data_IF_832581144124
#
_entry.id   IF_832581144124
#
_cell.length_a   1.000
_cell.length_b   1.000
_cell.length_c   1.000
_cell.angle_alpha   90.00
_cell.angle_beta   90.00
_cell.angle_gamma   90.00
#
_symmetry.space_group_name_H-M   'P 1'
#
loop_
_entity.id
_entity.type
_entity.pdbx_description
1 polymer ?
#
# COMPACT_ATOMS: atom_id res chain seq x y z
N UNK A 1 -19.48 4.74 4.57
CA UNK A 1 -18.48 5.38 5.17
C UNK A 1 -17.99 6.75 3.62
N UNK A 2 -17.29 7.39 4.05
CA UNK A 2 -17.06 8.19 2.97
C UNK A 2 -15.81 8.00 1.74
N UNK A 3 -15.47 7.77 0.87
CA UNK A 3 -14.22 7.26 0.16
C UNK A 3 -12.69 8.19 1.08
N UNK A 4 -12.12 6.94 1.57
CA UNK A 4 -10.31 7.35 2.28
C UNK A 4 -10.13 7.12 1.22
N UNK A 5 -9.02 8.34 1.24
CA UNK A 5 -7.46 8.22 0.14
C UNK A 5 -6.10 8.09 1.37
N UNK A 6 -5.56 7.28 1.12
CA UNK A 6 -4.47 7.39 0.80
C UNK A 6 -3.03 8.40 0.37
N UNK A 7 -2.49 8.62 0.63
CA UNK A 7 -1.19 9.79 -0.33
C UNK A 7 -0.24 9.44 0.24
N UNK A 8 1.12 8.64 -0.70
CA UNK A 8 2.01 8.67 -0.13
C UNK A 8 3.23 9.13 -1.26
N UNK A 9 3.53 10.53 -1.39
CA UNK A 9 4.68 11.17 -2.17
C UNK A 9 6.12 10.27 -1.84
N UNK A 10 6.67 10.08 -2.88
CA UNK A 10 8.07 10.17 -2.68
C UNK A 10 8.77 9.09 -2.04
N UNK A 11 8.08 7.92 -2.08
CA UNK A 11 8.67 6.74 -0.55
C UNK A 11 9.94 6.27 -1.35
N UNK A 12 10.53 6.19 -2.45
CA UNK A 12 11.48 5.24 -2.73
C UNK A 12 12.63 6.08 -2.62
N UNK A 13 13.88 5.54 -2.06
CA UNK A 13 15.74 6.42 -2.62
C UNK A 13 15.87 7.44 -3.46
N UNK A 14 16.20 8.27 -4.09
CA UNK A 14 17.00 9.08 -5.62
C UNK A 14 15.75 9.15 -6.53
N UNK A 15 14.42 9.05 -6.28
CA UNK A 15 13.10 9.59 -7.05
C UNK A 15 12.11 10.50 -5.99
N UNK A 16 12.52 11.50 -6.52
CA UNK A 16 11.52 12.18 -5.65
C UNK A 16 9.94 12.29 -6.22
N UNK A 17 9.90 12.08 -7.99
CA UNK A 17 8.29 12.04 -8.20
C UNK A 17 7.67 11.14 -8.71
N UNK A 18 8.05 9.47 -8.19
CA UNK A 18 7.48 8.94 -7.84
C UNK A 18 6.57 8.57 -7.35
N UNK A 19 5.29 8.37 -6.51
CA UNK A 19 4.19 8.64 -5.58
C UNK A 19 2.81 7.16 -5.94
N UNK A 20 2.31 7.12 -4.67
CA UNK A 20 1.02 6.52 -4.61
C UNK A 20 -0.23 6.86 -4.38
N UNK A 21 -1.09 6.38 -4.36
CA UNK A 21 -2.25 6.46 -3.70
C UNK A 21 -2.90 5.26 -3.72
N UNK A 22 -3.53 4.95 -2.49
CA UNK A 22 -4.59 3.83 -2.52
C UNK A 22 -6.44 4.47 -1.72
N UNK A 23 -7.09 4.41 -2.91
CA UNK A 23 -8.15 4.70 -2.77
C UNK A 23 -8.91 3.34 -1.92
N UNK A 24 -9.63 4.01 -1.05
CA UNK A 24 -10.47 2.52 -0.07
C UNK A 24 -12.07 2.99 -0.51
N UNK A 25 -13.05 2.07 -1.01
CA UNK A 25 -14.10 2.08 -1.19
C UNK A 25 -15.22 2.37 -0.32
N UNK A 26 -16.30 3.16 -0.44
CA UNK A 26 -17.16 3.32 0.16
C UNK A 26 -17.94 1.97 0.57
N UNK A 27 -17.66 1.54 1.58
CA UNK A 27 -18.32 0.17 2.01
C UNK A 27 -18.60 0.48 3.96
N UNK A 28 -19.47 -0.46 3.40
CA UNK A 28 -20.13 -0.84 5.43
C UNK A 28 -19.23 -1.24 6.09
N UNK A 29 -18.95 -1.50 6.97
CA UNK A 29 -18.29 -1.64 8.04
C UNK A 29 -18.28 -3.65 8.63
N UNK A 30 -19.63 -3.92 8.24
CA UNK A 30 -19.58 -5.16 8.49
C UNK A 30 -19.49 -6.10 7.14
N UNK A 31 -19.04 -5.27 5.99
CA UNK A 31 -18.38 -6.16 4.47
C UNK A 31 -16.98 -6.07 4.66
N UNK A 32 -17.07 -7.63 3.55
CA UNK A 32 -15.94 -7.75 3.55
C UNK A 32 -15.01 -6.78 2.69
N UNK A 33 -13.76 -6.58 3.12
CA UNK A 33 -12.66 -5.42 2.33
C UNK A 33 -12.62 -5.90 0.77
N UNK A 34 -13.76 -4.89 0.29
CA UNK A 34 -13.10 -4.74 -1.52
C UNK A 34 -11.94 -5.04 -1.85
N UNK A 35 -11.60 -5.32 -3.18
CA UNK A 35 -10.45 -4.71 -3.64
C UNK A 35 -9.93 -3.03 -3.70
N UNK A 36 -9.32 -2.90 -3.00
CA UNK A 36 -8.40 -1.87 -2.65
C UNK A 36 -7.71 -1.16 -3.98
N UNK A 37 -7.73 -0.67 -4.93
CA UNK A 37 -6.76 -0.13 -5.81
C UNK A 37 -5.44 1.01 -5.42
N UNK A 38 -5.03 0.58 -6.03
CA UNK A 38 -3.26 1.54 -5.52
C UNK A 38 -3.03 2.20 -7.14
N UNK A 39 -2.94 3.24 -7.32
CA UNK A 39 -2.63 4.02 -8.61
C UNK A 39 -1.26 4.41 -8.10
N UNK A 40 -0.46 4.15 -8.76
CA UNK A 40 0.96 4.23 -8.38
C UNK A 40 1.55 5.83 -9.80
N UNK A 41 2.53 6.44 -9.45
CA UNK A 41 2.49 7.51 -10.60
C UNK A 41 3.72 7.92 -10.56
N UNK A 42 4.46 8.23 -11.72
CA UNK A 42 5.62 9.04 -11.53
C UNK A 42 6.77 8.96 -12.85
N UNK A 43 7.54 9.68 -13.49
CA UNK A 43 8.12 9.76 -14.34
C UNK A 43 8.14 8.42 -15.44
N UNK A 44 8.51 8.57 -16.92
CA UNK A 44 8.19 6.98 -17.26
C UNK A 44 9.26 6.08 -17.04
N UNK A 45 10.87 6.77 -16.63
CA UNK A 45 11.65 6.01 -16.52
C UNK A 45 11.91 4.92 -15.33
N UNK A 46 12.03 6.22 -14.63
CA UNK A 46 11.71 4.85 -13.13
C UNK A 46 10.25 4.33 -13.14
N UNK A 47 9.00 4.29 -13.50
CA UNK A 47 7.67 3.62 -13.74
C UNK A 47 8.09 2.43 -14.49
N UNK A 48 8.66 2.22 -15.88
CA UNK A 48 9.41 0.78 -16.16
C UNK A 48 9.92 0.10 -15.53
N UNK A 49 11.28 0.50 -14.54
CA UNK A 49 11.68 -0.18 -13.74
C UNK A 49 10.38 -0.60 -12.45
N UNK A 50 9.88 -0.06 -11.87
CA UNK A 50 8.90 -0.22 -10.51
C UNK A 50 8.10 -0.87 -11.22
N UNK A 51 6.86 -1.47 -12.40
CA UNK A 51 6.11 -2.08 -13.14
C UNK A 51 6.85 -3.41 -12.78
N UNK A 52 8.19 -3.48 -13.63
CA UNK A 52 8.79 -4.57 -13.49
C UNK A 52 8.88 -5.26 -12.28
N UNK A 53 9.06 -4.76 -11.29
CA UNK A 53 9.27 -5.46 -10.19
C UNK A 53 8.10 -5.43 -9.28
N UNK A 54 6.79 -4.54 -9.34
CA UNK A 54 5.67 -5.09 -8.77
C UNK A 54 5.17 -6.15 -9.66
N UNK A 55 5.71 -6.49 -10.61
CA UNK A 55 4.91 -8.19 -11.22
C UNK A 55 4.96 -9.18 -10.35
N UNK A 56 6.45 -8.94 -10.21
CA UNK A 56 6.79 -10.13 -8.42
C UNK A 56 5.50 -10.09 -7.51
N UNK A 57 4.67 -9.44 -7.85
CA UNK A 57 4.32 -9.09 -5.76
C UNK A 57 2.88 -10.58 -6.03
N UNK A 58 2.69 -10.62 -7.74
CA UNK A 58 1.56 -11.53 -7.94
C UNK A 58 2.11 -13.15 -7.47
N UNK A 59 3.98 -13.31 -7.69
CA UNK A 59 3.97 -14.94 -6.87
C UNK A 59 4.80 -14.44 -5.64
N UNK A 60 3.87 -13.57 -4.61
CA UNK A 60 4.13 -13.93 -3.32
C UNK A 60 4.21 -15.09 -2.50
N UNK A 61 2.89 -15.79 -2.95
CA UNK A 61 3.10 -17.30 -2.25
C UNK A 61 4.41 -17.99 -2.62
N UNK A 62 4.95 -18.15 -3.44
CA UNK A 62 6.47 -18.84 -3.65
C UNK A 62 7.14 -18.14 -3.24
N UNK A 63 7.50 -16.74 -3.23
CA UNK A 63 8.46 -15.77 -3.01
C UNK A 63 8.59 -16.05 -1.21
N UNK A 64 7.53 -16.04 -0.65
CA UNK A 64 7.79 -15.62 1.05
C UNK A 64 7.26 -17.08 1.40
N UNK A 65 7.77 -18.13 1.72
CA UNK A 65 7.89 -19.30 2.54
C UNK A 65 7.41 -19.71 4.23
N UNK A 66 7.80 -18.32 4.78
CA UNK A 66 6.97 -17.99 6.24
C UNK A 66 5.55 -17.30 5.85
N UNK A 67 4.33 -17.93 6.33
CA UNK A 67 3.27 -17.49 6.08
C UNK A 67 2.67 -16.93 8.07
N UNK A 68 3.25 -16.14 8.22
CA UNK A 68 2.35 -15.48 9.46
C UNK A 68 1.44 -14.58 9.54
N UNK A 69 0.44 -14.84 10.28
CA UNK A 69 -1.46 -14.62 10.70
C UNK A 69 -1.18 -13.17 9.31
N UNK A 70 -0.53 -12.42 9.35
CA UNK A 70 -0.80 -11.35 9.19
C UNK A 70 -0.59 -11.36 7.02
N UNK A 71 -0.33 -12.51 6.52
CA UNK A 71 0.25 -12.70 5.15
C UNK A 71 -1.36 -13.07 4.31
N UNK A 72 -2.12 -13.15 4.69
CA UNK A 72 -3.78 -13.45 4.40
C UNK A 72 -4.27 -12.14 2.69
N UNK A 73 -3.21 -12.47 2.28
CA UNK A 73 -3.74 -10.65 1.43
C UNK A 73 -2.85 -11.53 -0.03
N UNK A 74 -3.54 -11.20 -1.18
CA UNK A 74 -2.59 -11.24 -2.02
C UNK A 74 -2.60 -9.77 -2.94
N UNK A 75 -1.73 -9.36 -4.31
CA UNK A 75 -1.82 -8.51 -5.02
C UNK A 75 -2.22 -8.85 -6.55
N UNK A 76 -3.26 -8.40 -7.33
CA UNK A 76 -3.25 -7.93 -8.62
C UNK A 76 -2.18 -8.03 -9.04
N UNK A 77 -2.20 -8.48 -10.64
CA UNK A 77 -0.80 -8.28 -11.67
C UNK A 77 -1.03 -6.61 -11.64
N UNK A 78 0.13 -5.66 -11.92
CA UNK A 78 -0.18 -4.37 -12.57
C UNK A 78 -0.50 -3.91 -13.70
N UNK A 79 -1.15 -3.36 -14.05
CA UNK A 79 -2.05 -3.16 -15.39
C UNK A 79 -1.03 -1.49 -15.40
N UNK A 80 -0.62 -1.39 -16.77
CA UNK A 80 0.15 -0.45 -16.75
C UNK A 80 -0.81 0.43 -17.61
N UNK A 81 -1.35 2.05 -17.44
CA UNK A 81 -2.18 2.46 -18.16
C UNK A 81 -1.63 3.39 -18.98
N UNK A 82 -0.33 4.10 -18.82
CA UNK A 82 0.28 4.97 -19.51
C UNK A 82 1.67 4.50 -19.15
N UNK A 83 2.62 5.13 -19.75
CA UNK A 83 4.32 4.96 -19.04
C UNK A 83 4.71 5.72 -17.54
N UNK A 84 3.42 6.03 -17.49
CA UNK A 84 3.92 7.41 -16.08
C UNK A 84 2.67 6.63 -15.13
N UNK A 85 1.67 6.02 -15.33
CA UNK A 85 0.72 5.57 -14.24
C UNK A 85 0.21 4.04 -14.61
N UNK A 86 0.58 3.32 -13.47
CA UNK A 86 0.49 1.92 -13.58
C UNK A 86 -1.06 1.84 -11.74
N UNK A 87 -1.73 0.61 -12.48
CA UNK A 87 -2.89 0.12 -11.27
C UNK A 87 -2.44 -1.44 -10.43
N UNK A 88 -2.82 -0.96 -9.69
CA UNK A 88 -2.92 -2.89 -8.95
C UNK A 88 -3.97 -2.59 -7.86
N UNK A 89 -4.25 -3.60 -7.52
CA UNK A 89 -5.17 -3.89 -6.43
C UNK A 89 -4.62 -4.35 -5.02
N UNK A 90 -4.98 -4.70 -4.09
CA UNK A 90 -4.88 -4.93 -2.99
C UNK A 90 -6.33 -5.94 -2.54
N UNK A 91 -6.23 -7.19 -2.14
CA UNK A 91 -7.11 -8.30 -2.19
C UNK A 91 -6.56 -8.78 -0.62
N UNK A 92 -8.08 -8.69 0.18
CA UNK A 92 -7.83 -8.89 1.36
C UNK A 92 -8.51 -10.67 1.71
N UNK A 93 -7.85 -11.27 2.29
CA UNK A 93 -8.08 -12.59 2.65
C UNK A 93 -8.45 -12.95 4.01
N UNK A 94 -7.95 -11.76 4.90
CA UNK A 94 -7.93 -12.32 6.61
C UNK A 94 -9.67 -12.34 7.42
N UNK A 95 -10.56 -12.02 6.66
CA UNK A 95 -11.85 -11.62 7.16
C UNK A 95 -12.43 -12.94 7.19
N UNK A 96 -11.99 -14.07 8.22
CA UNK A 96 -13.56 -14.74 8.99
C UNK A 96 -14.42 -14.35 9.90
N UNK A 97 -15.65 -14.90 9.44
CA UNK A 97 -16.95 -13.79 9.85
C UNK A 97 -16.53 -13.52 11.72
N UNK A 98 -16.66 -12.18 12.33
CA UNK A 98 -16.98 -11.47 13.06
C UNK A 98 -18.24 -10.88 13.45
N UNK A 99 -19.08 -11.68 14.24
CA UNK A 99 -19.94 -10.84 14.36
C UNK A 99 -20.05 -10.33 16.26
N UNK A 100 -20.33 -8.93 15.81
CA UNK A 100 -20.35 -8.55 17.36
C UNK A 100 -20.37 -6.48 17.30
N UNK A 101 -21.72 -6.35 18.14
CA UNK A 101 -21.28 -4.98 17.81
C UNK A 101 -20.87 -4.31 18.51
N UNK A 102 -20.08 -3.11 18.40
CA UNK A 102 -19.05 -2.16 19.25
C UNK A 102 -18.73 -0.99 18.01
N UNK A 103 -20.23 -0.43 17.60
CA UNK A 103 -19.61 0.85 16.39
C UNK A 103 -19.27 2.15 16.16
N UNK A 104 -19.16 2.40 17.13
CA UNK A 104 -18.44 3.69 17.46
C UNK A 104 -16.94 4.26 17.68
N UNK A 105 -16.88 3.29 18.74
CA UNK A 105 -14.97 3.20 18.93
C UNK A 105 -14.34 2.30 17.83
N UNK A 106 -14.49 1.41 17.05
CA UNK A 106 -14.72 0.60 16.23
C UNK A 106 -13.85 1.67 15.25
N UNK A 107 -14.65 2.66 14.81
CA UNK A 107 -14.30 3.35 13.77
C UNK A 107 -13.03 4.28 13.32
N UNK A 108 -12.73 4.79 14.20
CA UNK A 108 -11.70 5.16 14.79
C UNK A 108 -10.28 4.03 14.95
N UNK A 109 -10.50 3.08 15.27
CA UNK A 109 -9.60 2.75 15.36
C UNK A 109 -9.45 1.31 14.19
N UNK A 110 -10.45 1.04 13.11
CA UNK A 110 -10.45 0.68 11.87
C UNK A 110 -9.73 1.42 10.99
N UNK A 111 -9.54 2.90 10.88
CA UNK A 111 -8.87 3.60 9.88
C UNK A 111 -7.50 3.56 10.23
N UNK A 112 -7.22 3.50 11.68
CA UNK A 112 -5.94 3.25 12.91
C UNK A 112 -5.46 1.65 11.90
N UNK A 113 -6.37 1.28 12.01
CA UNK A 113 -6.26 -0.40 11.81
C UNK A 113 -6.30 -0.55 9.93
N UNK A 114 -6.75 0.24 9.22
CA UNK A 114 -6.68 0.07 7.61
C UNK A 114 -5.23 1.15 6.91
N UNK A 115 -5.24 2.04 7.66
CA UNK A 115 -4.24 2.73 7.13
C UNK A 115 -2.94 2.15 7.07
N UNK A 116 -2.10 2.34 8.09
CA UNK A 116 -1.14 1.69 8.92
C UNK A 116 -0.71 -0.06 8.12
N UNK A 117 -1.85 -0.90 7.66
CA UNK A 117 -1.85 -2.60 7.23
C UNK A 117 -1.68 -1.90 5.50
N UNK A 118 -2.25 -1.23 4.46
CA UNK A 118 -1.96 -1.26 3.41
C UNK A 118 -1.11 -0.44 2.88
N UNK A 119 -0.79 0.87 3.25
CA UNK A 119 0.41 1.57 2.70
C UNK A 119 2.03 1.18 3.42
N UNK A 120 1.86 0.50 4.46
CA UNK A 120 3.17 -0.40 4.82
C UNK A 120 2.86 -1.41 4.28
N UNK A 121 1.83 -2.47 4.11
CA UNK A 121 1.96 -4.16 3.22
C UNK A 121 2.44 -3.68 2.19
N UNK A 122 2.46 -2.74 0.89
CA UNK A 122 2.67 -2.18 -0.38
C UNK A 122 4.05 -1.85 -0.27
N UNK A 123 4.33 -0.91 0.86
CA UNK A 123 6.08 -0.88 1.08
C UNK A 123 6.99 -1.70 1.10
N UNK A 124 6.40 -2.59 2.13
CA UNK A 124 7.24 -3.67 3.02
C UNK A 124 7.17 -5.17 1.59
N UNK A 125 6.54 -5.08 0.75
CA UNK A 125 6.46 -5.74 -0.58
C UNK A 125 7.00 -5.24 -1.43
N UNK A 126 7.22 -3.98 -1.43
CA UNK A 126 8.10 -3.04 -2.08
C UNK A 126 10.08 -3.73 -1.96
N UNK A 127 10.10 -3.35 -0.54
CA UNK A 127 11.17 -3.79 -0.32
C UNK A 127 11.42 -5.81 -0.61
N UNK A 128 10.77 -5.90 0.28
CA UNK A 128 10.64 -7.83 0.17
C UNK A 128 11.12 -8.75 -1.23
N UNK A 129 10.15 -7.89 -1.61
CA UNK A 129 9.02 -8.99 -3.17
C UNK A 129 10.13 -8.07 -4.09
N UNK A 130 10.21 -6.61 -4.35
CA UNK A 130 10.04 -5.72 -5.20
C UNK A 130 12.10 -5.68 -5.11
N UNK A 131 12.98 -5.41 -3.53
CA UNK A 131 13.98 -5.21 -3.59
C UNK A 131 14.14 -4.01 -3.67
N UNK A 132 13.13 -3.17 -4.03
CA UNK A 132 13.32 -1.56 -4.32
C UNK A 132 13.65 -1.12 -2.44
N UNK A 133 14.78 -0.02 -2.76
CA UNK A 133 15.25 1.46 -1.78
C UNK A 133 14.38 2.04 -1.16
N UNK A 134 13.89 2.19 -0.25
CA UNK A 134 12.95 3.15 0.37
C UNK A 134 13.74 4.38 1.00
N UNK A 135 12.77 5.28 1.17
CA UNK A 135 13.68 6.60 1.90
C UNK A 135 13.64 6.28 3.10
N UNK A 136 14.50 7.11 4.24
CA UNK A 136 14.71 6.74 5.56
C UNK A 136 13.43 7.39 6.42
N UNK A 137 12.67 8.25 5.69
CA UNK A 137 11.45 8.95 6.34
C UNK A 137 10.76 9.01 5.19
N UNK A 138 9.11 9.00 5.38
CA UNK A 138 8.66 8.41 4.38
C UNK A 138 7.01 9.15 4.94
N UNK A 139 6.36 10.49 4.13
CA UNK A 139 5.39 11.22 4.41
C UNK A 139 4.18 10.15 3.93
N UNK A 140 3.11 9.98 4.31
CA UNK A 140 1.91 10.16 4.19
C UNK A 140 1.17 10.69 4.46
N UNK A 141 -0.05 11.14 3.89
CA UNK A 141 -1.32 12.07 4.20
C UNK A 141 -2.55 11.25 3.50
N UNK A 142 -3.35 11.43 4.74
CA UNK A 142 -4.59 10.96 4.77
C UNK A 142 -5.57 11.84 4.34
N UNK A 143 -6.52 11.50 3.32
CA UNK A 143 -7.52 12.19 2.98
C UNK A 143 -9.07 11.77 3.02
N UNK A 144 -9.80 11.88 4.26
CA UNK A 144 -11.08 11.46 4.14
C UNK A 144 -12.19 12.57 4.21
N UNK A 145 -11.97 13.09 3.49
CA UNK A 145 -13.12 14.19 3.13
C UNK A 145 -13.27 15.51 3.79
N UNK A 146 -14.38 16.23 4.02
CA UNK A 146 -14.63 17.55 4.59
C UNK A 146 -13.93 17.42 6.04
N UNK A 147 -13.24 18.93 5.92
CA UNK A 147 -11.50 18.23 6.30
C UNK A 147 -11.80 17.59 7.51
N UNK A 148 -10.85 16.61 7.55
CA UNK A 148 -9.64 16.63 7.58
C UNK A 148 -8.09 15.86 6.78
N UNK A 149 -7.77 16.51 6.40
CA UNK A 149 -6.24 15.93 6.04
C UNK A 149 -5.50 15.66 7.06
N UNK A 150 -4.17 14.68 7.37
CA UNK A 150 -3.86 14.25 8.16
C UNK A 150 -2.74 14.10 7.83
N UNK A 151 -1.24 14.98 7.69
CA UNK A 151 0.06 14.31 7.85
C UNK A 151 0.72 13.57 8.73
N UNK A 152 1.08 12.10 8.23
CA UNK A 152 2.01 11.15 9.12
C UNK A 152 3.30 11.16 8.65
N UNK A 153 4.38 11.26 9.25
CA UNK A 153 5.83 10.59 8.96
C UNK A 153 6.33 9.24 9.40
N UNK A 154 6.40 8.35 8.53
CA UNK A 154 6.72 7.00 8.67
C UNK A 154 7.96 6.62 8.82
N UNK A 155 8.80 6.13 9.69
CA UNK A 155 9.99 5.58 9.91
C UNK A 155 10.12 4.20 9.29
N UNK A 156 11.06 4.25 8.10
CA UNK A 156 11.47 2.97 7.28
C UNK A 156 11.75 1.92 8.09
N UNK A 157 12.38 2.35 9.05
CA UNK A 157 12.56 1.11 10.29
C UNK A 157 11.35 0.80 10.61
N UNK A 158 9.90 1.25 10.62
CA UNK A 158 8.85 0.61 11.26
C UNK A 158 8.05 -0.21 10.08
N UNK A 159 8.71 -0.19 8.86
CA UNK A 159 7.81 -0.71 7.35
C UNK A 159 8.65 -2.04 7.50
N UNK A 160 10.13 -2.48 7.81
CA UNK A 160 10.98 -3.19 7.62
C UNK A 160 11.94 -3.28 7.90
N UNK A 161 12.73 -4.52 8.71
CA UNK A 161 14.00 -4.23 9.40
C UNK A 161 15.25 -3.58 8.43
N UNK A 162 15.14 -4.70 7.35
CA UNK A 162 16.21 -4.63 6.02
C UNK A 162 15.40 -3.40 5.06
N UNK A 163 16.33 -3.15 4.49
CA UNK A 163 15.53 -2.38 3.30
C UNK A 163 16.11 -2.71 1.67
N UNK A 164 15.61 -2.33 0.69
CA UNK A 164 16.06 -2.89 -0.82
C UNK A 164 17.60 -2.11 -1.24
N UNK A 165 18.01 -2.54 -2.17
CA UNK A 165 19.28 -2.32 -2.75
C UNK A 165 19.13 -1.58 -4.34
N UNK A 166 17.90 -1.71 -4.68
CA UNK A 166 17.84 -1.43 -6.00
C UNK A 166 16.86 0.37 -5.75
N UNK A 167 17.42 0.91 -6.48
CA UNK A 167 17.26 2.44 -6.92
C UNK A 167 16.36 2.56 -7.90
N UNK A 168 15.20 3.30 -8.41
CA UNK A 168 14.16 3.08 -9.48
C UNK A 168 14.93 3.96 -10.47
N UNK A 169 15.57 5.32 -10.34
CA UNK A 169 16.24 6.34 -11.00
C UNK A 169 18.01 5.63 -11.26
N UNK A 170 18.50 4.58 -11.13
CA UNK A 170 19.58 3.96 -11.47
C UNK A 170 19.80 4.15 -12.78
#
# INVERSE_FOLDING_TARGET
>A
MDELVIKVPSPFSGVDDVGFSARYPAQAWNERLRDVPFIVEGPPRPMRRLVERLSLFTAKDSLITLRGDDEAYSWTAPVQLTDEVCVLAFRDHSLREVNGDDDAQAGRQYIWNLVRPLAFTFLRDCVRLGGLRLADSIAVVLDVGHPPLVGLELKRTAISAENGTLLLAA
#
